data_IF_335077734449
#
_entry.id   IF_335077734449
#
_cell.length_a   1.000
_cell.length_b   1.000
_cell.length_c   1.000
_cell.angle_alpha   90.00
_cell.angle_beta   90.00
_cell.angle_gamma   90.00
#
_symmetry.space_group_name_H-M   'P 1'
#
loop_
_entity.id
_entity.type
_entity.pdbx_description
1 polymer ?
#
# COMPACT_ATOMS: atom_id res chain seq x y z
N UNK A 1 -15.30 -6.54 -9.99
CA UNK A 1 -13.60 -6.82 -9.63
C UNK A 1 -12.71 -5.60 -10.03
N UNK A 2 -11.91 -5.22 -8.98
CA UNK A 2 -10.89 -4.20 -8.99
C UNK A 2 -9.85 -4.47 -9.11
N UNK A 3 -9.00 -4.14 -10.00
CA UNK A 3 -7.03 -4.66 -10.87
C UNK A 3 -6.41 -3.44 -9.93
N UNK A 4 -5.69 -3.42 -8.85
CA UNK A 4 -4.89 -2.60 -8.46
C UNK A 4 -3.17 -3.74 -8.42
N UNK A 5 -2.35 -2.76 -9.35
CA UNK A 5 -1.61 -3.38 -9.20
C UNK A 5 0.02 -3.10 -8.37
N UNK A 6 0.56 -3.77 -7.96
CA UNK A 6 1.52 -3.51 -6.19
C UNK A 6 2.67 -4.04 -7.12
N UNK A 7 3.62 -3.62 -6.94
CA UNK A 7 4.89 -3.64 -7.08
C UNK A 7 6.09 -3.18 -5.94
N UNK A 8 6.74 -4.12 -5.66
CA UNK A 8 7.28 -4.45 -4.16
C UNK A 8 8.62 -4.43 -4.72
N UNK A 9 9.76 -3.36 -4.01
CA UNK A 9 11.13 -3.69 -4.10
C UNK A 9 11.75 -4.09 -2.41
N UNK A 10 12.26 -5.82 -2.69
CA UNK A 10 12.72 -6.69 -2.26
C UNK A 10 14.31 -6.30 -2.34
N UNK A 11 15.26 -6.02 -0.96
CA UNK A 11 16.91 -6.17 -1.26
C UNK A 11 16.84 -6.84 -0.05
N UNK A 12 17.62 -7.71 0.22
CA UNK A 12 18.32 -8.96 1.74
C UNK A 12 16.78 -9.10 2.34
N UNK A 13 15.76 -10.17 1.53
CA UNK A 13 14.57 -10.13 2.27
C UNK A 13 13.85 -9.44 2.71
N UNK A 14 14.12 -7.94 2.95
CA UNK A 14 13.57 -6.84 3.67
C UNK A 14 12.58 -6.12 2.60
N UNK A 15 11.90 -6.12 2.72
CA UNK A 15 11.07 -4.64 1.84
C UNK A 15 11.34 -3.19 2.20
N UNK A 16 11.92 -2.36 1.04
CA UNK A 16 11.93 -1.13 1.39
C UNK A 16 10.50 -0.08 0.77
N UNK A 17 10.15 -0.59 0.27
CA UNK A 17 9.00 0.49 -0.46
C UNK A 17 8.01 -0.39 -1.33
N UNK A 18 6.74 -0.02 -1.59
CA UNK A 18 5.66 -0.57 -2.67
C UNK A 18 4.88 0.70 -3.57
N UNK A 19 4.76 0.75 -4.35
CA UNK A 19 4.02 1.26 -5.22
C UNK A 19 2.66 0.45 -5.60
N UNK A 20 1.87 1.49 -5.85
CA UNK A 20 0.34 0.83 -5.91
C UNK A 20 -0.60 1.85 -7.21
N UNK A 21 -0.84 0.95 -8.34
CA UNK A 21 -1.61 1.80 -8.99
C UNK A 21 -2.58 1.42 -9.60
N UNK A 22 -3.74 1.92 -9.98
CA UNK A 22 -4.95 1.14 -10.67
C UNK A 22 -5.76 1.81 -12.08
N UNK A 23 -5.75 1.64 -13.38
CA UNK A 23 -6.14 1.73 -14.20
C UNK A 23 -7.75 2.24 -14.06
N UNK A 24 -8.20 2.00 -12.98
CA UNK A 24 -9.94 1.73 -12.68
C UNK A 24 -10.10 3.15 -11.85
N UNK A 25 -10.83 4.16 -12.62
CA UNK A 25 -11.68 5.09 -11.63
C UNK A 25 -11.77 4.60 -10.04
N UNK A 26 -10.28 4.61 -9.38
CA UNK A 26 -10.84 4.49 -7.86
C UNK A 26 -9.80 5.23 -7.09
N UNK A 27 -10.26 5.95 -5.68
CA UNK A 27 -9.51 6.55 -5.15
C UNK A 27 -8.62 5.91 -4.34
N UNK A 28 -7.33 5.96 -4.15
CA UNK A 28 -6.68 4.97 -3.47
C UNK A 28 -5.79 5.87 -2.30
N UNK A 29 -6.49 7.56 -1.80
CA UNK A 29 -6.00 8.09 -0.87
C UNK A 29 -5.89 7.57 0.16
N UNK A 30 -7.45 6.64 0.60
CA UNK A 30 -7.89 6.59 1.76
C UNK A 30 -6.61 5.46 2.15
N UNK A 31 -6.00 4.30 1.49
CA UNK A 31 -5.16 3.64 1.01
C UNK A 31 -3.36 4.39 1.31
N UNK A 32 -3.25 5.22 0.73
CA UNK A 32 -2.19 5.63 1.70
C UNK A 32 -2.26 6.88 3.20
N UNK A 33 -3.34 6.70 2.86
CA UNK A 33 -3.52 7.29 4.04
C UNK A 33 -3.38 6.71 6.16
N UNK A 34 -3.92 5.57 5.79
CA UNK A 34 -3.73 4.15 6.20
C UNK A 34 -2.19 3.71 6.43
N UNK A 35 -1.53 3.75 5.07
CA UNK A 35 0.02 3.30 4.97
C UNK A 35 1.02 4.73 5.80
N UNK A 36 0.20 5.92 5.72
CA UNK A 36 1.23 7.09 6.21
C UNK A 36 1.54 6.54 7.87
N UNK A 37 2.73 6.32 8.73
CA UNK A 37 2.64 5.92 10.07
C UNK A 37 4.20 6.14 10.34
N UNK A 38 4.16 8.11 10.57
CA UNK A 38 5.25 8.62 10.90
C UNK A 38 5.79 7.98 12.31
N UNK A 39 7.13 7.45 12.83
CA UNK A 39 8.65 7.61 11.93
C UNK A 39 8.90 6.37 11.05
N UNK A 40 8.08 5.04 11.15
CA UNK A 40 8.18 3.94 10.60
C UNK A 40 7.81 3.90 9.22
N UNK A 41 7.17 4.68 8.41
CA UNK A 41 6.51 4.45 6.98
C UNK A 41 5.91 5.95 6.86
N UNK A 42 6.17 6.17 5.41
CA UNK A 42 5.88 7.56 4.49
C UNK A 42 5.09 7.33 3.30
N UNK A 43 3.48 7.53 3.37
CA UNK A 43 3.02 7.18 1.87
C UNK A 43 2.33 8.45 1.42
N UNK A 44 1.80 8.00 0.24
CA UNK A 44 1.53 8.97 -0.10
C UNK A 44 1.70 9.29 -2.02
N UNK A 45 0.82 9.75 -2.75
CA UNK A 45 -0.14 9.30 -3.97
C UNK A 45 -0.79 10.60 -4.40
N UNK A 46 -1.40 10.37 -5.66
CA UNK A 46 -2.75 10.41 -6.21
C UNK A 46 -4.04 9.41 -6.57
N UNK A 47 -5.00 10.12 -6.77
CA UNK A 47 -5.98 9.23 -6.48
C UNK A 47 -5.86 7.80 -7.14
N UNK A 48 -5.15 7.48 -8.14
CA UNK A 48 -4.98 5.89 -9.01
C UNK A 48 -3.49 5.59 -8.92
N UNK A 49 -2.53 6.57 -8.14
CA UNK A 49 -1.20 6.23 -8.55
C UNK A 49 -0.74 6.45 -7.37
N UNK A 50 0.69 5.64 -6.49
CA UNK A 50 1.34 6.22 -5.29
C UNK A 50 2.28 5.13 -4.43
N UNK A 51 2.91 5.64 -3.29
CA UNK A 51 3.18 4.22 -2.78
C UNK A 51 3.82 4.85 -1.57
N UNK A 52 4.13 3.82 -1.08
CA UNK A 52 4.76 3.64 1.01
C UNK A 52 6.18 3.56 0.43
N UNK A 53 7.03 3.88 1.43
CA UNK A 53 8.45 3.78 1.95
C UNK A 53 8.38 3.42 3.55
N UNK A 54 8.93 1.96 3.81
CA UNK A 54 9.44 1.63 5.00
C UNK A 54 10.69 2.17 5.05
N UNK A 55 10.34 2.96 6.25
CA UNK A 55 11.91 4.10 6.48
C UNK A 55 12.67 2.41 7.51
N UNK A 56 12.07 1.84 8.45
CA UNK A 56 12.34 0.39 8.57
C UNK A 56 12.04 -0.53 7.54
N UNK A 57 13.45 -0.83 6.80
CA UNK A 57 12.85 -2.15 6.38
C UNK A 57 11.92 -3.53 6.64
N UNK A 58 10.98 -4.01 6.75
CA UNK A 58 10.62 -4.86 7.25
C UNK A 58 10.65 -6.67 6.18
N UNK A 59 10.38 -7.60 6.88
CA UNK A 59 9.85 -9.09 6.17
C UNK A 59 8.97 -8.62 5.12
N UNK A 60 9.16 -9.61 4.25
CA UNK A 60 8.06 -9.70 2.98
C UNK A 60 6.65 -10.08 3.24
N UNK A 61 6.34 -11.00 4.73
CA UNK A 61 5.73 -11.49 5.20
C UNK A 61 4.63 -10.06 5.67
N UNK A 62 5.63 -9.41 6.63
CA UNK A 62 4.97 -8.23 7.08
C UNK A 62 4.54 -7.42 6.68
N UNK A 63 5.42 -6.64 5.87
CA UNK A 63 4.67 -5.55 4.22
C UNK A 63 3.54 -6.35 3.53
N UNK A 64 3.45 -7.33 3.60
CA UNK A 64 2.16 -7.85 3.06
C UNK A 64 0.98 -7.80 3.78
N UNK A 65 0.85 -7.76 4.77
CA UNK A 65 0.22 -7.70 6.03
C UNK A 65 -0.29 -6.30 6.15
N UNK A 66 1.02 -5.01 6.02
CA UNK A 66 0.29 -3.82 6.34
C UNK A 66 -0.18 -3.54 5.08
N UNK A 67 0.15 -3.91 4.15
CA UNK A 67 -0.55 -3.51 2.48
C UNK A 67 -2.04 -4.32 2.80
N UNK A 68 -2.31 -5.39 3.24
CA UNK A 68 -3.41 -6.46 3.00
C UNK A 68 -4.61 -5.48 4.66
N UNK A 69 -3.93 -4.92 5.38
CA UNK A 69 -4.58 -4.45 6.43
C UNK A 69 -5.06 -3.23 5.62
N UNK A 70 -4.08 -2.27 5.12
CA UNK A 70 -4.72 -0.85 4.42
C UNK A 70 -5.67 -0.75 3.46
N UNK A 71 -5.96 -1.76 2.69
CA UNK A 71 -6.92 -2.27 1.65
C UNK A 71 -8.45 -2.50 2.51
N UNK A 72 -8.28 -3.52 3.07
CA UNK A 72 -9.05 -4.09 3.78
C UNK A 72 -9.93 -2.82 4.75
N UNK A 73 -8.94 -2.05 5.48
CA UNK A 73 -9.47 -0.81 6.17
C UNK A 73 -9.99 0.31 5.38
N UNK A 74 -9.53 0.85 4.20
CA UNK A 74 -10.11 1.91 3.21
C UNK A 74 -10.84 1.36 2.56
N UNK A 75 -11.25 0.26 1.75
CA UNK A 75 -11.79 -0.69 1.15
C UNK A 75 -12.69 -1.15 1.23
N UNK A 76 -13.31 -1.53 2.26
CA UNK A 76 -14.14 -2.29 3.05
C UNK A 76 -14.88 -3.08 1.55
N UNK A 77 -14.84 -4.56 1.58
CA UNK A 77 -15.28 -5.53 0.58
C UNK A 77 -17.25 -4.71 1.20
N UNK A 78 -17.96 -4.03 0.06
CA UNK A 78 -19.47 -3.93 0.18
C UNK A 78 -19.64 -5.06 -1.06
N UNK A 79 -20.11 -6.44 -0.12
CA UNK A 79 -20.84 -7.35 -1.08
C UNK A 79 -21.95 -6.56 -1.50
N UNK A 80 -22.36 -7.08 -2.97
CA UNK A 80 -23.68 -6.65 -3.69
C UNK A 80 -24.47 -8.26 -3.31
#
# INVERSE_FOLDING_TARGET
LYTIGIAILVGDNRVSAARLATKQNIDLTPVFQRLHKPPLRTAGGRANVGGVQFLTPLPLEEALRVLSEAFSQAMPYRGA
#
